data_IF_637814821576
#
_entry.id   IF_637814821576
#
_cell.length_a   1.000
_cell.length_b   1.000
_cell.length_c   1.000
_cell.angle_alpha   90.00
_cell.angle_beta   90.00
_cell.angle_gamma   90.00
#
_symmetry.space_group_name_H-M   'P 1'
#
loop_
_entity.id
_entity.type
_entity.pdbx_description
1 polymer ?
#
# COMPACT_ATOMS: atom_id res chain seq x y z
N UNK A 1 -34.89 12.45 -2.94
CA UNK A 1 -33.71 13.00 -1.79
C UNK A 1 -32.27 12.02 -1.94
N UNK A 2 -31.50 13.13 -2.53
CA UNK A 2 -30.02 12.22 -3.12
C UNK A 2 -29.53 11.88 -1.90
N UNK A 3 -29.44 10.36 -2.05
CA UNK A 3 -28.27 9.42 -1.82
C UNK A 3 -26.41 9.75 -1.55
N UNK A 4 -26.32 9.35 -0.67
CA UNK A 4 -24.60 8.76 -0.41
C UNK A 4 -23.75 9.60 -1.23
N UNK A 5 -23.04 10.61 -0.15
CA UNK A 5 -21.99 11.13 -0.06
C UNK A 5 -20.88 10.41 0.92
N UNK A 6 -20.73 9.52 1.13
CA UNK A 6 -19.54 9.22 2.23
C UNK A 6 -18.43 9.31 1.18
N UNK A 7 -18.17 10.96 0.72
CA UNK A 7 -17.28 11.19 0.44
C UNK A 7 -15.89 10.79 1.78
N UNK A 8 -15.09 9.68 1.97
CA UNK A 8 -14.17 9.40 2.21
C UNK A 8 -13.32 10.63 1.31
N UNK A 9 -13.17 11.55 2.04
CA UNK A 9 -12.29 12.67 1.57
C UNK A 9 -10.75 12.38 1.91
N UNK A 10 -10.38 11.58 0.92
CA UNK A 10 -9.10 10.98 0.90
C UNK A 10 -8.39 12.36 1.13
N UNK A 11 -8.19 12.97 2.66
CA UNK A 11 -7.61 14.06 2.81
C UNK A 11 -5.70 13.39 2.41
N UNK A 12 -5.78 14.49 1.58
CA UNK A 12 -4.29 14.20 1.15
C UNK A 12 -3.26 14.23 2.40
N UNK A 13 -3.47 13.61 3.58
CA UNK A 13 -2.46 13.53 4.53
C UNK A 13 -1.78 12.35 4.04
N UNK A 14 -0.11 12.33 3.86
CA UNK A 14 0.64 11.69 3.93
C UNK A 14 0.84 10.76 4.54
N UNK A 15 0.40 9.85 4.79
CA UNK A 15 0.84 8.61 5.69
C UNK A 15 1.83 8.20 5.45
N UNK A 16 2.50 8.20 6.85
CA UNK A 16 3.43 8.05 7.57
C UNK A 16 3.29 6.64 8.49
N UNK A 17 3.59 5.67 7.16
CA UNK A 17 3.70 4.41 7.84
C UNK A 17 5.12 3.88 8.93
N UNK A 18 4.26 2.92 9.85
CA UNK A 18 5.40 2.87 11.15
C UNK A 18 4.93 1.01 11.07
N UNK A 19 6.33 0.38 11.11
CA UNK A 19 6.21 -1.04 10.99
C UNK A 19 5.61 -1.88 12.15
N UNK A 20 4.46 -2.49 12.30
CA UNK A 20 3.84 -2.61 13.36
C UNK A 20 4.12 -4.31 13.91
N UNK A 21 4.82 -5.12 12.47
CA UNK A 21 4.92 -6.35 13.18
C UNK A 21 5.27 -6.84 11.84
N UNK A 22 6.78 -7.70 11.78
CA UNK A 22 7.44 -8.33 10.11
C UNK A 22 7.70 -9.90 10.47
N UNK A 23 7.27 -10.39 9.26
CA UNK A 23 7.02 -11.65 8.98
C UNK A 23 7.31 -12.88 8.37
N UNK A 24 8.77 -13.06 8.82
CA UNK A 24 9.41 -13.85 7.23
C UNK A 24 8.67 -15.54 7.11
N UNK A 25 8.51 -15.11 5.55
CA UNK A 25 8.02 -16.52 4.79
C UNK A 25 8.56 -16.92 3.50
N UNK A 26 8.47 -18.42 3.18
CA UNK A 26 9.31 -18.68 2.17
C UNK A 26 9.28 -17.28 0.74
N UNK A 27 8.22 -16.49 1.01
CA UNK A 27 8.82 -15.29 -0.96
C UNK A 27 9.07 -14.72 -0.30
N UNK A 28 9.65 -13.81 1.15
CA UNK A 28 10.16 -13.02 1.41
C UNK A 28 10.14 -12.54 2.54
N UNK A 29 10.26 -11.50 3.04
CA UNK A 29 9.45 -10.62 4.34
C UNK A 29 8.56 -9.64 4.25
N UNK A 30 7.25 -10.00 4.85
CA UNK A 30 5.62 -9.51 5.11
C UNK A 30 6.28 -8.31 6.25
N UNK A 31 5.98 -7.19 6.17
CA UNK A 31 5.69 -6.57 6.87
C UNK A 31 4.32 -5.37 7.20
N UNK A 32 3.62 -5.38 8.29
CA UNK A 32 2.22 -5.08 8.43
C UNK A 32 2.77 -3.49 9.04
N UNK A 33 2.56 -2.53 8.26
CA UNK A 33 2.40 -1.04 8.74
C UNK A 33 1.19 -1.01 9.04
N UNK A 34 1.11 0.94 10.05
CA UNK A 34 -0.39 1.35 10.41
C UNK A 34 0.45 3.06 10.48
N UNK A 35 -0.91 3.57 9.82
CA UNK A 35 -0.61 5.14 10.05
C UNK A 35 -1.14 5.30 11.39
N UNK A 36 -0.68 6.53 11.35
CA UNK A 36 -1.43 7.29 12.56
C UNK A 36 -3.06 7.53 12.91
N UNK A 37 -3.44 7.72 11.60
CA UNK A 37 -4.83 7.49 11.03
C UNK A 37 -5.78 6.49 11.41
N UNK A 38 -4.82 5.67 11.53
CA UNK A 38 -5.73 3.99 11.86
C UNK A 38 -5.84 3.30 10.71
N UNK A 39 -5.14 3.59 9.67
CA UNK A 39 -4.95 3.23 7.93
C UNK A 39 -3.86 2.29 8.22
N UNK A 40 -4.16 1.23 7.29
CA UNK A 40 -3.49 -0.49 7.29
C UNK A 40 -2.64 -0.41 6.00
N UNK A 41 -1.62 -0.97 5.86
CA UNK A 41 -0.89 -1.49 4.99
C UNK A 41 0.07 -2.48 5.32
N UNK A 42 0.15 -3.46 4.54
CA UNK A 42 1.12 -4.41 3.62
C UNK A 42 1.85 -4.15 3.29
N UNK A 43 3.25 -4.49 3.61
CA UNK A 43 4.54 -4.13 2.29
C UNK A 43 5.05 -5.36 2.65
N UNK A 44 5.47 -6.09 1.41
CA UNK A 44 6.25 -7.45 1.16
C UNK A 44 7.40 -6.90 0.25
N UNK A 45 8.61 -7.00 1.04
CA UNK A 45 9.74 -7.08 0.57
C UNK A 45 10.54 -8.40 0.08
N UNK A 46 10.62 -9.00 -0.86
CA UNK A 46 11.51 -10.15 -1.71
C UNK A 46 12.66 -9.78 -1.11
N UNK A 47 12.60 -11.88 -0.49
CA UNK A 47 14.78 -12.05 0.01
C UNK A 47 15.44 -11.21 -1.64
N UNK A 48 15.38 -11.36 -2.46
CA UNK A 48 16.19 -10.92 -3.87
C UNK A 48 15.53 -9.28 -3.90
N UNK A 49 16.62 -8.68 -4.06
CA UNK A 49 15.90 -7.38 -4.76
C UNK A 49 15.95 -7.72 -6.33
N UNK A 50 14.08 -7.61 -6.20
CA UNK A 50 13.76 -7.77 -7.66
C UNK A 50 13.91 -6.65 -8.86
N UNK A 51 14.91 -6.16 -9.11
CA UNK A 51 14.41 -5.19 -10.03
C UNK A 51 13.41 -5.92 -11.27
N UNK A 52 12.55 -5.31 -11.27
CA UNK A 52 11.28 -5.14 -12.22
C UNK A 52 11.21 -4.02 -12.47
N UNK A 53 12.37 -3.36 -13.90
CA UNK A 53 11.88 -2.02 -14.64
C UNK A 53 11.01 -2.16 -15.25
N UNK A 54 10.15 -3.63 -16.00
CA UNK A 54 9.98 -4.13 -17.07
C UNK A 54 8.24 -3.56 -16.44
N UNK A 55 7.87 -3.62 -15.11
CA UNK A 55 5.86 -3.69 -14.23
C UNK A 55 6.04 -1.83 -14.35
N UNK A 56 6.78 -1.02 -14.61
CA UNK A 56 6.40 0.07 -14.43
C UNK A 56 5.77 1.22 -15.70
N UNK A 57 5.41 -0.24 -16.83
CA UNK A 57 4.35 0.78 -17.92
C UNK A 57 3.59 -0.09 -18.04
N UNK A 58 2.49 -0.24 -17.02
CA UNK A 58 1.35 -0.34 -17.17
C UNK A 58 0.37 0.52 -17.20
N UNK A 59 0.52 1.19 -18.66
CA UNK A 59 0.02 2.19 -19.32
C UNK A 59 -1.60 2.49 -18.64
N UNK A 60 -2.16 4.14 -18.35
CA UNK A 60 -3.40 4.56 -18.05
C UNK A 60 -4.11 4.49 -19.03
N UNK A 61 -4.80 3.34 -19.68
CA UNK A 61 -5.05 3.19 -20.96
C UNK A 61 -6.99 3.18 -20.37
N UNK A 62 -7.42 4.42 -19.57
CA UNK A 62 -8.92 4.02 -19.72
C UNK A 62 -9.21 5.87 -20.56
N UNK A 63 -9.43 5.17 -21.71
CA UNK A 63 -9.98 6.51 -22.77
C UNK A 63 -12.18 6.39 -22.41
#
# INVERSE_FOLDING_TARGET
MPLHHDGCMTDTHRHRWRPVSSHQVSEGLVVYQQCACGQWRIACTPPYPVAYPELAVLDPACQ
#
